data_IF_903166061985
#
_entry.id   IF_903166061985
#
_cell.length_a   1.000
_cell.length_b   1.000
_cell.length_c   1.000
_cell.angle_alpha   90.00
_cell.angle_beta   90.00
_cell.angle_gamma   90.00
#
_symmetry.space_group_name_H-M   'P 1'
#
loop_
_entity.id
_entity.type
_entity.pdbx_description
1 polymer ?
#
# COMPACT_ATOMS: atom_id res chain seq x y z
N UNK A 1 7.19 4.88 11.69
CA UNK A 1 6.89 5.12 10.44
C UNK A 1 7.89 4.39 9.30
N UNK A 2 7.09 3.54 8.46
CA UNK A 2 7.84 2.43 6.98
C UNK A 2 7.23 3.01 6.11
N UNK A 3 8.34 3.48 4.98
CA UNK A 3 8.20 4.04 3.85
C UNK A 3 8.27 2.95 2.93
N UNK A 4 7.45 2.44 2.02
CA UNK A 4 7.33 1.74 1.11
C UNK A 4 8.33 2.38 -0.41
N UNK A 5 8.97 2.11 -1.00
CA UNK A 5 9.43 3.05 -2.53
C UNK A 5 9.29 2.32 -3.67
N UNK A 6 8.59 2.59 -4.95
CA UNK A 6 9.48 1.55 -6.33
C UNK A 6 9.26 2.85 -7.44
N UNK A 7 9.38 2.99 -8.65
CA UNK A 7 9.54 3.51 -9.50
C UNK A 7 7.62 4.99 -9.82
N UNK A 8 7.09 4.36 -10.25
CA UNK A 8 5.39 4.89 -10.16
C UNK A 8 4.45 4.82 -8.85
N UNK A 9 4.70 4.26 -7.80
CA UNK A 9 3.71 4.09 -6.81
C UNK A 9 2.91 3.36 -6.87
N UNK A 10 2.03 2.84 -7.74
CA UNK A 10 0.76 2.29 -8.05
C UNK A 10 0.46 0.96 -8.82
N UNK A 11 1.51 0.49 -8.61
CA UNK A 11 1.70 -1.26 -8.35
C UNK A 11 2.35 -1.99 -6.63
N UNK A 12 3.62 -2.06 -6.73
CA UNK A 12 4.54 -2.58 -6.03
C UNK A 12 4.69 -1.71 -4.48
N UNK A 13 4.84 -0.59 -3.99
CA UNK A 13 5.03 -0.05 -2.95
C UNK A 13 3.58 0.26 -2.63
N UNK A 14 2.68 0.59 -3.19
CA UNK A 14 1.02 0.59 -2.61
C UNK A 14 0.83 -0.85 -2.59
N UNK A 15 1.14 -1.84 -2.86
CA UNK A 15 0.53 -3.01 -2.54
C UNK A 15 1.16 -3.60 -1.15
N UNK A 16 3.12 -3.08 -0.99
CA UNK A 16 3.10 -3.52 0.02
C UNK A 16 3.54 -3.06 1.45
N UNK A 17 2.40 -2.12 0.89
CA UNK A 17 2.25 -1.18 2.41
C UNK A 17 0.86 -1.55 2.88
N UNK A 18 -0.09 -1.90 2.03
CA UNK A 18 -1.22 -2.28 2.12
C UNK A 18 -1.27 -3.66 2.87
N UNK A 19 -0.39 -4.77 2.35
CA UNK A 19 -0.16 -6.21 3.00
C UNK A 19 0.07 -5.92 4.10
N UNK A 20 1.45 -4.72 4.45
CA UNK A 20 1.95 -4.59 5.58
C UNK A 20 0.90 -3.55 6.61
N UNK A 21 -0.07 -3.12 6.24
CA UNK A 21 -0.84 -2.92 6.96
C UNK A 21 -1.77 -3.85 7.91
N UNK A 22 -2.51 -4.68 6.62
CA UNK A 22 -2.88 -5.59 6.86
C UNK A 22 -2.18 -6.79 7.86
N UNK A 23 -1.46 -7.40 7.53
CA UNK A 23 -0.15 -7.93 8.84
C UNK A 23 -0.52 -7.32 10.14
N UNK A 24 -0.05 -6.22 10.21
CA UNK A 24 -0.08 -5.23 11.39
C UNK A 24 -1.35 -5.37 12.39
N UNK A 25 -2.37 -5.42 11.73
CA UNK A 25 -3.94 -5.17 12.44
C UNK A 25 -4.27 -6.96 12.62
N UNK A 26 -2.95 -7.82 12.09
CA UNK A 26 -3.51 -9.18 12.79
C UNK A 26 -2.63 -9.50 14.13
N UNK A 27 -1.50 -8.73 14.23
CA UNK A 27 -0.74 -9.10 15.03
C UNK A 27 -0.65 -8.32 16.44
N UNK A 28 -1.38 -6.48 16.95
CA UNK A 28 -1.58 -5.42 17.46
C UNK A 28 -1.98 -5.66 18.35
N UNK A 29 -1.70 -6.40 19.78
CA UNK A 29 -1.62 -6.92 20.94
C UNK A 29 -1.43 -5.28 21.65
N UNK A 30 -1.63 -4.34 21.02
CA UNK A 30 -1.45 -3.08 21.95
C UNK A 30 -0.36 -2.02 21.26
N UNK A 31 0.40 -2.50 20.51
CA UNK A 31 1.54 -1.56 20.06
C UNK A 31 1.61 -0.18 19.66
N UNK A 32 1.97 0.52 19.68
CA UNK A 32 1.96 1.72 19.24
C UNK A 32 1.83 2.03 17.65
N UNK A 33 0.45 3.05 17.27
CA UNK A 33 0.37 2.65 16.26
C UNK A 33 1.60 3.04 15.01
N UNK A 34 2.19 1.78 14.16
CA UNK A 34 3.04 2.09 13.30
C UNK A 34 2.56 3.25 11.98
N UNK A 35 2.90 4.07 11.74
CA UNK A 35 2.57 4.86 10.35
C UNK A 35 2.99 4.05 9.29
N UNK A 36 2.10 3.91 8.14
CA UNK A 36 2.91 2.78 7.21
C UNK A 36 2.61 3.81 5.84
N UNK A 37 3.68 4.12 5.15
CA UNK A 37 3.06 5.08 4.06
C UNK A 37 3.82 4.45 2.85
N UNK A 38 3.68 5.09 1.18
CA UNK A 38 4.25 4.58 0.21
C UNK A 38 4.49 5.57 -0.68
N UNK A 39 5.75 5.47 -1.52
CA UNK A 39 5.84 7.17 -2.37
C UNK A 39 6.82 6.15 -3.75
N UNK A 40 6.45 7.21 -4.69
CA UNK A 40 7.00 6.98 -6.13
C UNK A 40 8.66 7.59 -6.12
N UNK A 41 9.47 7.40 -7.16
CA UNK A 41 10.58 7.85 -7.02
C UNK A 41 10.67 8.83 -9.02
N UNK A 42 9.40 8.16 -9.74
CA UNK A 42 9.16 8.94 -10.98
C UNK A 42 7.88 8.64 -10.89
N UNK A 43 6.47 9.14 -10.83
CA UNK A 43 5.53 8.94 -10.58
C UNK A 43 4.83 10.00 -11.95
N UNK A 44 3.94 9.37 -12.89
CA UNK A 44 3.52 10.04 -14.20
C UNK A 44 2.36 11.01 -13.37
N UNK A 45 1.94 10.56 -12.25
CA UNK A 45 1.10 12.10 -12.01
C UNK A 45 0.74 11.51 -10.19
N UNK A 46 1.01 12.97 -9.88
CA UNK A 46 1.03 13.36 -8.33
C UNK A 46 -0.54 12.58 -7.62
N UNK A 47 -1.11 11.55 -6.71
CA UNK A 47 -1.82 11.06 -6.53
C UNK A 47 -2.80 10.26 -7.39
N UNK A 48 -1.70 9.62 -8.44
CA UNK A 48 -2.11 8.69 -9.55
C UNK A 48 -3.09 6.84 -8.79
N UNK A 49 -4.10 6.79 -8.60
CA UNK A 49 -4.48 5.15 -8.59
C UNK A 49 -4.23 4.37 -8.48
N UNK A 50 -3.80 3.46 -8.06
CA UNK A 50 -3.13 2.07 -7.92
C UNK A 50 -3.97 1.41 -9.05
N UNK A 51 -2.77 0.91 -10.05
CA UNK A 51 -3.18 -0.10 -11.38
C UNK A 51 -4.21 -0.82 -10.89
N UNK A 52 -5.24 -0.79 -11.95
CA UNK A 52 -6.38 -2.22 -11.47
C UNK A 52 -6.43 -3.38 -11.70
N UNK A 53 -5.00 -4.26 -11.80
CA UNK A 53 -4.47 -5.48 -11.44
C UNK A 53 -3.58 -5.49 -9.81
N UNK A 54 -3.35 -4.25 -9.46
CA UNK A 54 -2.58 -4.25 -8.15
C UNK A 54 -3.86 -4.17 -6.89
N UNK A 55 -4.94 -3.44 -7.71
CA UNK A 55 -6.22 -3.61 -6.60
C UNK A 55 -7.14 -4.73 -6.82
N UNK A 56 -6.86 -5.70 -7.76
CA UNK A 56 -7.47 -7.14 -8.16
C UNK A 56 -6.51 -8.14 -7.01
N UNK A 57 -5.39 -7.67 -7.65
CA UNK A 57 -4.24 -8.86 -6.35
C UNK A 57 -4.20 -8.91 -4.95
N UNK A 58 -5.28 -7.56 -4.59
CA UNK A 58 -4.90 -7.55 -3.38
C UNK A 58 -6.70 -7.75 -2.73
N UNK A 59 -6.87 -7.44 -3.74
CA UNK A 59 -9.16 -7.63 -3.36
C UNK A 59 -8.54 -9.85 -3.49
N UNK A 60 -8.22 -10.21 -3.95
CA UNK A 60 -7.99 -11.55 -4.27
C UNK A 60 -7.58 -12.23 -2.98
N UNK A 61 -6.96 -11.55 -1.95
CA UNK A 61 -6.85 -11.94 -0.73
C UNK A 61 -7.71 -10.74 0.34
N UNK A 62 -8.61 -10.76 0.05
CA UNK A 62 -9.15 -9.67 1.31
C UNK A 62 -8.92 -8.52 1.66
N UNK A 63 -7.63 -7.50 0.55
CA UNK A 63 -7.50 -6.15 0.99
C UNK A 63 -7.97 -4.89 0.12
N UNK A 64 -8.31 -4.05 0.23
CA UNK A 64 -8.66 -3.42 -0.31
C UNK A 64 -7.49 -2.52 -0.64
N UNK A 65 -7.51 -1.92 -1.76
CA UNK A 65 -6.47 -1.28 -2.25
C UNK A 65 -7.34 -0.06 -3.59
N UNK A 66 -8.33 0.34 -3.63
CA UNK A 66 -9.49 1.15 -4.44
C UNK A 66 -8.97 2.87 -4.10
N UNK A 67 -8.47 3.11 -3.23
CA UNK A 67 -8.57 4.00 -2.44
C UNK A 67 -7.07 4.85 -2.17
N UNK A 68 -6.18 3.85 -2.42
CA UNK A 68 -5.05 4.11 -3.03
C UNK A 68 -4.47 5.65 -4.25
N UNK A 69 -3.22 6.70 -3.72
CA UNK A 69 -3.07 7.82 -4.38
C UNK A 69 -1.76 8.22 -3.89
#
# INVERSE_FOLDING_TARGET
>A
MILFVCTGNTCRSAMAAALYRDQLAKVDEGRPILEVVSAGTDVNSVGGPATPEAVQALAERGIDLSDHQ
#
